data_IF_682260710902
#
_entry.id   IF_682260710902
#
_cell.length_a   1.000
_cell.length_b   1.000
_cell.length_c   1.000
_cell.angle_alpha   90.00
_cell.angle_beta   90.00
_cell.angle_gamma   90.00
#
_symmetry.space_group_name_H-M   'P 1'
#
loop_
_entity.id
_entity.type
_entity.pdbx_description
1 polymer ?
#
# COMPACT_ATOMS: atom_id res chain seq x y z
N UNK A 1 46.38 39.78 -29.79
CA UNK A 1 45.75 39.77 -28.45
C UNK A 1 44.11 40.12 -28.38
N UNK A 2 43.28 40.01 -27.93
CA UNK A 2 42.01 40.13 -27.46
C UNK A 2 41.33 41.19 -27.68
N UNK A 3 39.81 40.88 -27.31
CA UNK A 3 39.07 41.68 -26.89
C UNK A 3 38.21 42.55 -28.09
N UNK A 4 36.93 42.02 -27.70
CA UNK A 4 35.74 42.42 -28.88
C UNK A 4 34.78 42.29 -27.86
N UNK A 5 34.01 43.39 -27.25
CA UNK A 5 33.05 43.49 -25.92
C UNK A 5 32.98 44.72 -25.15
N UNK A 6 31.77 45.23 -24.61
CA UNK A 6 30.66 44.54 -24.73
C UNK A 6 29.54 45.65 -24.76
N UNK A 7 28.38 45.32 -24.88
CA UNK A 7 27.14 46.08 -24.89
C UNK A 7 26.47 46.22 -23.44
N UNK A 8 25.96 47.20 -23.22
CA UNK A 8 24.76 47.90 -21.73
C UNK A 8 23.69 48.41 -22.97
N UNK A 9 22.52 48.46 -22.46
CA UNK A 9 21.84 48.03 -20.87
C UNK A 9 20.47 48.94 -20.50
N UNK A 10 19.80 49.23 -19.81
CA UNK A 10 18.77 50.09 -19.69
C UNK A 10 17.51 49.91 -20.93
N UNK A 11 16.58 49.56 -20.39
CA UNK A 11 15.46 50.18 -19.34
C UNK A 11 14.22 49.10 -19.09
N UNK A 12 13.83 49.16 -17.32
CA UNK A 12 12.85 48.39 -17.20
C UNK A 12 11.37 49.05 -17.65
N UNK A 13 10.15 48.54 -16.27
CA UNK A 13 8.62 48.56 -16.71
C UNK A 13 7.82 47.79 -17.46
N UNK A 14 6.71 47.34 -17.23
CA UNK A 14 6.16 47.08 -15.69
C UNK A 14 5.27 45.61 -15.53
N UNK A 15 4.31 45.70 -14.70
CA UNK A 15 3.53 44.52 -14.24
C UNK A 15 2.04 45.13 -14.32
N UNK A 16 1.15 43.99 -14.88
CA UNK A 16 0.24 43.16 -14.03
C UNK A 16 -0.09 42.29 -14.00
N UNK A 17 -0.23 41.21 -12.71
CA UNK A 17 -1.20 40.29 -11.92
C UNK A 17 -0.09 39.34 -11.03
N UNK A 18 0.72 39.55 -10.08
CA UNK A 18 -0.08 40.11 -8.95
C UNK A 18 -0.37 38.22 -7.90
N UNK A 19 0.74 37.62 -7.55
CA UNK A 19 0.99 37.20 -5.85
C UNK A 19 -0.43 36.67 -5.23
N UNK A 20 -1.04 35.31 -5.45
CA UNK A 20 -1.98 34.76 -4.89
C UNK A 20 -1.37 33.90 -3.82
N UNK A 21 -1.35 34.40 -2.86
CA UNK A 21 -1.08 33.94 -1.41
C UNK A 21 -0.30 32.54 -1.05
N UNK A 22 0.59 33.13 -0.56
CA UNK A 22 1.52 32.01 -0.14
C UNK A 22 1.02 32.01 1.47
N UNK A 23 -0.01 31.61 1.86
CA UNK A 23 -0.95 31.02 3.17
C UNK A 23 -0.63 30.14 3.35
N UNK A 24 0.21 30.14 4.67
CA UNK A 24 -0.01 29.17 5.34
C UNK A 24 -1.31 28.02 5.80
N UNK A 25 -0.91 26.72 5.41
CA UNK A 25 -1.99 26.49 5.98
C UNK A 25 -3.36 26.46 7.03
N UNK A 26 -4.30 26.48 7.38
CA UNK A 26 -4.72 26.53 8.64
C UNK A 26 -4.02 25.97 9.99
N UNK A 27 -3.72 26.73 10.96
CA UNK A 27 -2.84 27.02 11.92
C UNK A 27 -3.50 25.40 12.82
N UNK A 28 -2.84 24.33 12.56
CA UNK A 28 -2.87 22.86 13.23
C UNK A 28 -2.59 23.04 14.87
N UNK A 29 -1.78 24.01 15.33
CA UNK A 29 -1.09 24.35 16.43
C UNK A 29 0.68 24.04 16.14
N UNK A 30 1.00 23.67 14.92
CA UNK A 30 2.16 23.63 14.35
C UNK A 30 2.72 24.89 13.39
N UNK A 31 1.98 25.75 13.31
CA UNK A 31 2.60 26.60 12.68
C UNK A 31 4.71 27.41 12.95
N UNK A 32 4.03 27.08 13.95
CA UNK A 32 5.55 27.35 14.61
C UNK A 32 6.87 26.64 14.35
N UNK A 33 6.40 24.92 14.05
CA UNK A 33 7.41 24.00 13.30
C UNK A 33 7.28 24.52 12.25
N UNK A 34 6.28 24.87 11.63
CA UNK A 34 6.35 25.12 10.11
C UNK A 34 7.21 26.01 9.43
N UNK A 35 7.20 27.39 10.19
CA UNK A 35 8.09 28.17 10.11
C UNK A 35 9.41 28.52 10.72
N UNK A 36 9.71 27.41 11.54
CA UNK A 36 11.42 27.13 11.53
C UNK A 36 11.72 26.13 10.16
N UNK A 37 10.95 25.55 9.83
CA UNK A 37 10.99 24.27 8.74
C UNK A 37 11.40 25.35 7.59
N UNK A 38 10.61 26.27 7.18
CA UNK A 38 10.59 27.31 6.32
C UNK A 38 12.14 28.02 6.22
N UNK A 39 12.55 28.96 7.26
CA UNK A 39 13.50 29.46 7.59
C UNK A 39 15.12 28.65 7.23
N UNK A 40 14.51 27.17 7.92
CA UNK A 40 15.77 26.28 7.50
C UNK A 40 15.64 25.93 5.83
N UNK A 41 15.22 25.96 5.45
CA UNK A 41 14.94 25.99 3.51
C UNK A 41 15.61 26.73 2.79
N UNK A 42 15.39 28.08 3.35
CA UNK A 42 15.83 29.88 2.66
C UNK A 42 17.53 29.93 3.27
N UNK A 43 17.80 29.10 4.49
CA UNK A 43 19.62 29.48 4.78
C UNK A 43 20.14 28.64 3.42
N UNK A 44 21.79 29.31 2.97
CA UNK A 44 22.39 29.24 2.17
C UNK A 44 23.46 28.27 2.54
N UNK A 45 23.22 27.25 3.10
CA UNK A 45 24.01 25.98 3.66
C UNK A 45 23.58 24.53 2.89
N UNK A 46 24.65 23.95 2.29
CA UNK A 46 24.77 22.65 1.72
C UNK A 46 23.28 21.83 2.47
N UNK A 47 23.03 21.10 1.15
CA UNK A 47 21.37 20.14 1.52
C UNK A 47 21.78 18.96 2.86
N UNK A 48 23.04 18.68 2.97
CA UNK A 48 22.94 18.11 3.96
C UNK A 48 23.12 18.32 5.62
N UNK A 49 23.68 20.13 5.35
CA UNK A 49 23.25 20.45 6.57
C UNK A 49 21.79 21.16 7.03
N UNK A 50 21.12 21.60 5.78
CA UNK A 50 19.40 22.01 6.35
C UNK A 50 18.69 20.45 6.65
N UNK A 51 19.22 18.86 6.18
CA UNK A 51 19.02 18.09 6.73
C UNK A 51 19.09 17.93 8.46
N UNK A 52 20.05 17.84 8.61
CA UNK A 52 20.35 17.91 9.92
C UNK A 52 20.28 19.24 10.96
N UNK A 53 19.55 20.21 10.75
CA UNK A 53 18.94 21.00 11.39
C UNK A 53 17.68 20.52 11.41
N UNK A 54 17.03 20.65 9.84
CA UNK A 54 15.52 20.21 10.27
C UNK A 54 15.05 18.52 11.15
N UNK A 55 16.39 17.83 11.41
CA UNK A 55 15.95 16.36 12.02
C UNK A 55 16.50 17.24 13.69
N UNK A 56 17.37 17.89 13.65
CA UNK A 56 17.53 18.38 15.44
C UNK A 56 16.04 18.99 15.71
N UNK A 57 15.74 19.88 14.91
CA UNK A 57 14.19 20.60 14.97
C UNK A 57 13.25 19.76 15.68
N UNK A 58 12.82 18.33 14.44
CA UNK A 58 12.16 17.34 14.97
C UNK A 58 12.56 16.62 16.21
N UNK A 59 14.03 16.74 16.59
CA UNK A 59 14.13 15.49 17.93
C UNK A 59 13.83 16.56 18.90
N UNK A 60 13.98 17.64 19.04
CA UNK A 60 13.85 18.88 20.27
C UNK A 60 13.10 18.53 21.53
N UNK A 61 12.06 17.72 21.19
CA UNK A 61 10.84 18.14 21.92
C UNK A 61 11.10 16.31 22.81
N UNK A 62 11.58 15.41 22.06
CA UNK A 62 11.93 14.20 22.50
C UNK A 62 13.28 13.83 23.20
N UNK A 63 14.29 14.97 23.08
CA UNK A 63 15.43 15.15 23.51
C UNK A 63 14.96 15.87 25.42
N UNK A 64 13.74 17.16 25.48
CA UNK A 64 13.70 17.75 26.49
C UNK A 64 13.29 16.88 27.60
N UNK A 65 12.06 15.40 26.93
CA UNK A 65 11.34 14.90 27.72
C UNK A 65 12.50 13.95 28.50
N UNK A 66 13.10 13.76 28.05
CA UNK A 66 14.10 12.86 28.65
C UNK A 66 15.34 13.07 29.46
N UNK A 67 15.32 14.24 29.54
CA UNK A 67 16.66 14.87 30.58
C UNK A 67 15.83 14.99 31.68
N UNK A 68 14.81 14.22 32.50
CA UNK A 68 14.04 14.35 33.53
C UNK A 68 14.80 13.14 34.70
N UNK A 69 15.39 13.21 35.71
CA UNK A 69 16.18 12.22 36.79
C UNK A 69 15.14 11.56 37.30
N UNK A 70 15.30 10.35 37.71
CA UNK A 70 15.16 9.22 38.40
C UNK A 70 14.22 9.49 39.52
N UNK A 71 13.24 8.74 40.01
CA UNK A 71 12.45 8.46 41.39
C UNK A 71 12.28 6.72 41.14
N UNK A 72 12.37 5.78 42.24
CA UNK A 72 12.15 4.76 41.99
C UNK A 72 10.77 4.02 42.36
N UNK A 73 10.31 2.76 42.03
CA UNK A 73 9.33 2.27 42.15
C UNK A 73 8.93 0.78 41.44
N UNK A 74 9.55 -0.15 42.93
CA UNK A 74 8.81 -1.52 41.99
C UNK A 74 7.75 -2.50 42.81
N UNK A 75 7.05 -3.02 41.81
CA UNK A 75 5.83 -4.11 42.35
C UNK A 75 5.53 -4.82 41.67
N UNK A 76 5.34 -6.59 41.90
CA UNK A 76 5.38 -7.53 41.51
C UNK A 76 4.47 -7.92 42.23
N UNK A 77 3.95 -9.28 41.95
CA UNK A 77 2.64 -10.59 42.39
C UNK A 77 1.48 -10.05 41.65
N UNK A 78 0.56 -11.19 41.22
CA UNK A 78 0.77 -12.38 41.64
C UNK A 78 0.14 -13.49 40.69
N UNK A 79 0.44 -14.67 40.96
CA UNK A 79 -0.72 -15.80 40.50
C UNK A 79 -0.67 -16.60 41.92
N UNK A 80 -1.71 -18.24 41.90
CA UNK A 80 -2.25 -19.15 41.44
C UNK A 80 -2.95 -19.50 41.07
N UNK A 81 -3.36 -21.21 40.97
CA UNK A 81 -4.70 -21.67 40.47
C UNK A 81 -5.29 -22.88 41.16
N UNK A 82 -6.51 -22.95 41.48
CA UNK A 82 -6.93 -24.78 41.00
C UNK A 82 -8.32 -25.12 40.98
N UNK A 83 -8.94 -25.61 40.09
CA UNK A 83 -9.18 -26.43 39.90
C UNK A 83 -10.73 -27.88 41.16
N UNK A 84 -11.64 -27.89 41.15
CA UNK A 84 -12.09 -29.16 39.81
C UNK A 84 -13.95 -28.90 39.77
N UNK A 85 -14.80 -29.66 39.43
CA UNK A 85 -14.57 -31.08 38.65
C UNK A 85 -16.43 -31.65 37.88
N UNK A 86 -16.12 -33.12 37.81
CA UNK A 86 -16.68 -33.72 36.70
C UNK A 86 -18.02 -33.48 35.62
N UNK A 87 -18.36 -34.27 34.69
CA UNK A 87 -17.98 -34.79 34.31
C UNK A 87 -19.09 -36.11 33.52
N UNK A 88 -18.03 -36.75 32.42
CA UNK A 88 -18.57 -37.50 31.52
C UNK A 88 -19.13 -39.02 32.15
N UNK A 89 -19.40 -39.94 31.32
CA UNK A 89 -19.65 -40.14 29.77
C UNK A 89 -21.10 -40.53 28.75
N UNK A 90 -21.47 -40.57 27.44
CA UNK A 90 -20.93 -42.03 26.90
C UNK A 90 -21.20 -41.82 25.51
N UNK A 91 -21.27 -42.57 24.63
CA UNK A 91 -21.20 -42.84 23.36
C UNK A 91 -21.32 -44.12 22.93
N UNK A 92 -21.58 -44.86 21.71
CA UNK A 92 -21.31 -45.16 20.59
C UNK A 92 -22.72 -45.25 19.64
N UNK A 93 -21.75 -45.15 18.60
CA UNK A 93 -22.40 -46.11 17.38
C UNK A 93 -23.87 -45.56 16.33
N UNK A 94 -23.33 -45.11 15.15
CA UNK A 94 -23.54 -45.17 13.63
C UNK A 94 -24.51 -46.12 13.16
N UNK A 95 -25.75 -45.73 12.40
CA UNK A 95 -26.59 -46.77 11.37
C UNK A 95 -26.62 -46.31 9.83
N UNK A 96 -27.14 -46.51 8.86
CA UNK A 96 -27.35 -46.11 7.63
C UNK A 96 -28.33 -45.83 7.06
N UNK A 97 -28.47 -44.95 5.99
CA UNK A 97 -29.62 -44.81 5.05
C UNK A 97 -30.73 -45.39 4.56
N UNK A 98 -31.61 -44.95 4.54
CA UNK A 98 -32.72 -45.21 3.48
C UNK A 98 -33.38 -44.35 2.61
N UNK A 99 -34.06 -44.43 1.69
CA UNK A 99 -34.21 -43.66 0.52
C UNK A 99 -35.71 -43.49 0.34
N UNK A 100 -36.23 -42.20 0.31
CA UNK A 100 -37.34 -42.68 -0.34
C UNK A 100 -37.58 -41.12 -1.16
N UNK A 101 -37.79 -41.76 -2.57
CA UNK A 101 -38.12 -41.36 -4.06
C UNK A 101 -39.85 -40.36 -4.12
N UNK A 102 -39.16 -39.24 -4.12
CA UNK A 102 -40.58 -38.29 -4.55
C UNK A 102 -40.95 -37.25 -5.56
N UNK A 103 -40.93 -37.73 -7.01
CA UNK A 103 -41.45 -36.68 -7.92
C UNK A 103 -41.37 -35.38 -8.04
N UNK A 104 -40.37 -34.43 -8.89
CA UNK A 104 -40.69 -33.22 -9.23
C UNK A 104 -41.89 -32.61 -9.60
N UNK A 105 -42.38 -31.24 -9.58
CA UNK A 105 -42.43 -30.82 -10.40
C UNK A 105 -41.65 -29.37 -10.88
N UNK A 106 -41.29 -29.29 -12.38
CA UNK A 106 -40.36 -28.42 -12.93
C UNK A 106 -40.67 -27.28 -12.95
N UNK A 107 -39.93 -26.34 -12.74
CA UNK A 107 -39.58 -24.94 -13.15
C UNK A 107 -38.12 -24.58 -13.37
N UNK A 108 -37.97 -23.33 -14.38
CA UNK A 108 -36.44 -23.47 -14.71
C UNK A 108 -35.87 -22.17 -13.79
N UNK A 109 -34.31 -22.46 -13.85
CA UNK A 109 -33.39 -21.49 -13.52
C UNK A 109 -33.54 -20.31 -11.96
N UNK A 110 -33.13 -20.88 -11.10
CA UNK A 110 -32.75 -20.54 -9.93
C UNK A 110 -30.99 -20.55 -9.63
N UNK A 111 -29.76 -20.43 -9.97
CA UNK A 111 -28.55 -21.23 -9.31
C UNK A 111 -28.99 -20.88 -8.25
N UNK A 112 -28.39 -21.28 -7.31
CA UNK A 112 -28.38 -20.70 -5.38
C UNK A 112 -27.09 -20.30 -5.61
N UNK A 113 -26.87 -18.97 -5.94
CA UNK A 113 -25.91 -17.93 -5.45
C UNK A 113 -25.30 -18.02 -3.94
N UNK A 114 -23.80 -18.79 -3.70
CA UNK A 114 -23.84 -18.98 -2.24
C UNK A 114 -23.84 -17.41 -1.32
N UNK A 115 -23.62 -17.96 -0.55
CA UNK A 115 -24.32 -16.74 0.41
C UNK A 115 -23.07 -15.68 0.73
N UNK A 116 -22.49 -15.68 0.16
CA UNK A 116 -20.85 -14.63 0.52
C UNK A 116 -20.81 -13.93 -0.52
N UNK A 117 -21.98 -13.93 -2.11
CA UNK A 117 -21.62 -13.15 -2.63
C UNK A 117 -22.87 -12.15 -2.43
N UNK A 118 -23.46 -12.43 -1.64
CA UNK A 118 -24.99 -11.41 -0.99
C UNK A 118 -24.48 -10.31 -0.21
N UNK A 119 -23.50 -10.59 0.57
CA UNK A 119 -22.71 -9.68 1.39
C UNK A 119 -21.77 -8.34 0.90
N UNK A 120 -21.51 -8.78 -0.31
CA UNK A 120 -20.21 -7.98 -1.14
C UNK A 120 -21.07 -7.00 -1.74
N UNK A 121 -21.00 -5.53 -1.35
CA UNK A 121 -21.97 -4.58 -1.95
C UNK A 121 -20.91 -3.62 -2.81
N UNK A 122 -20.87 -4.19 -4.59
CA UNK A 122 -20.35 -3.80 -5.67
C UNK A 122 -21.17 -3.10 -6.26
N UNK A 123 -20.38 -1.75 -6.60
CA UNK A 123 -21.09 -0.73 -7.51
C UNK A 123 -20.43 -1.16 -8.83
N UNK A 124 -20.76 -0.59 -10.21
CA UNK A 124 -20.61 -0.58 -11.58
C UNK A 124 -19.13 -0.01 -11.81
N UNK A 125 -18.63 0.90 -10.83
CA UNK A 125 -17.59 1.37 -10.75
C UNK A 125 -16.30 0.57 -10.11
N UNK A 126 -16.87 -0.15 -9.10
CA UNK A 126 -15.79 -0.94 -8.65
C UNK A 126 -15.64 -1.97 -9.50
N UNK A 127 -16.41 -2.58 -10.69
CA UNK A 127 -16.17 -3.04 -11.55
C UNK A 127 -14.87 -3.12 -12.75
N UNK A 128 -15.16 -1.84 -13.07
CA UNK A 128 -14.21 -1.18 -13.88
C UNK A 128 -12.67 -1.56 -13.32
N UNK A 129 -11.69 -2.12 -14.67
CA UNK A 129 -10.39 -2.52 -14.15
C UNK A 129 -9.62 -1.12 -14.22
N UNK A 130 -8.45 -1.29 -13.16
CA UNK A 130 -7.76 0.06 -13.69
C UNK A 130 -6.16 -0.33 -14.46
N UNK A 131 -5.62 -0.07 -14.45
CA UNK A 131 -4.38 0.27 -15.29
C UNK A 131 -3.84 1.35 -14.75
N UNK A 132 -1.87 0.93 -14.49
CA UNK A 132 -0.65 0.96 -14.60
C UNK A 132 -0.60 2.29 -15.77
N UNK A 133 -0.88 4.17 -14.81
CA UNK A 133 -0.41 4.61 -15.79
C UNK A 133 1.05 4.68 -16.90
N UNK A 134 0.72 4.92 -18.10
CA UNK A 134 1.32 5.00 -18.83
C UNK A 134 2.84 6.11 -18.61
N UNK A 135 4.01 6.48 -18.66
CA UNK A 135 4.68 6.65 -18.57
C UNK A 135 4.94 7.77 -19.82
N UNK A 136 4.32 8.69 -20.62
CA UNK A 136 3.97 9.80 -21.64
C UNK A 136 5.88 9.85 -22.06
N UNK A 137 6.33 9.11 -22.41
CA UNK A 137 7.65 9.27 -23.49
C UNK A 137 7.92 10.22 -24.47
N UNK A 138 8.22 11.37 -24.20
CA UNK A 138 8.16 12.55 -25.60
C UNK A 138 8.87 11.99 -26.26
N UNK A 139 7.56 11.62 -27.54
CA UNK A 139 7.65 11.54 -28.68
C UNK A 139 9.13 11.56 -29.58
N UNK A 140 10.02 10.81 -30.02
CA UNK A 140 11.57 11.58 -30.84
C UNK A 140 10.74 11.94 -31.74
N UNK A 141 11.22 13.80 -32.32
CA UNK A 141 10.36 14.15 -33.62
C UNK A 141 11.15 13.44 -34.73
N UNK A 142 10.57 13.38 -35.75
CA UNK A 142 11.18 12.75 -36.90
C UNK A 142 11.89 12.79 -37.35
N UNK A 143 13.41 11.81 -37.63
CA UNK A 143 13.81 11.59 -38.96
C UNK A 143 13.23 10.64 -40.04
N UNK A 144 13.74 10.14 -40.93
CA UNK A 144 12.72 10.07 -42.21
C UNK A 144 13.62 8.75 -42.52
N UNK A 145 12.99 7.25 -42.96
CA UNK A 145 13.41 5.98 -43.53
C UNK A 145 12.38 5.41 -43.49
N UNK A 146 11.76 4.72 -45.04
CA UNK A 146 11.06 4.14 -45.35
C UNK A 146 11.23 2.48 -45.40
N UNK A 147 10.52 2.00 -44.39
CA UNK A 147 10.33 0.02 -44.85
C UNK A 147 9.27 -0.66 -44.48
N UNK A 148 8.10 -0.97 -45.33
CA UNK A 148 7.17 -1.58 -44.70
C UNK A 148 7.29 -2.81 -43.36
N UNK A 149 6.40 -2.06 -42.24
CA UNK A 149 6.13 -3.04 -41.10
C UNK A 149 5.13 -2.14 -40.29
N UNK A 150 4.07 -3.60 -41.01
CA UNK A 150 2.59 -3.86 -40.21
C UNK A 150 2.99 -4.55 -38.75
N UNK A 151 3.56 -3.75 -37.53
CA UNK A 151 3.53 -4.24 -36.36
C UNK A 151 2.72 -3.35 -35.78
N UNK A 152 1.40 -4.30 -35.82
CA UNK A 152 0.90 -3.24 -34.12
C UNK A 152 1.41 -3.63 -33.26
N UNK A 153 1.87 -2.41 -32.76
CA UNK A 153 2.80 -2.45 -31.66
C UNK A 153 0.99 -2.05 -30.32
N UNK A 154 0.62 -3.71 -29.80
CA UNK A 154 -0.25 -3.14 -29.27
C UNK A 154 -0.35 -3.54 -27.55
N UNK A 155 0.06 -2.10 -27.75
CA UNK A 155 0.37 -1.77 -26.34
C UNK A 155 -0.07 -2.31 -25.10
N UNK A 156 0.94 -3.10 -24.26
CA UNK A 156 0.18 -4.06 -23.19
C UNK A 156 0.14 -3.68 -21.82
N UNK A 157 -1.30 -3.26 -21.88
CA UNK A 157 -2.18 -2.22 -21.16
C UNK A 157 -2.50 -2.98 -19.52
N UNK A 158 -1.23 -2.92 -18.98
CA UNK A 158 -0.98 -3.53 -17.46
C UNK A 158 -1.42 -3.19 -16.56
N UNK A 159 -2.56 -4.09 -15.94
CA UNK A 159 -3.18 -4.02 -15.16
C UNK A 159 -2.61 -3.23 -13.71
N UNK A 160 -3.48 -2.67 -13.00
CA UNK A 160 -2.88 -2.41 -11.73
C UNK A 160 -3.08 -0.51 -11.49
N UNK A 161 -1.96 0.00 -11.10
CA UNK A 161 -1.91 1.37 -10.46
C UNK A 161 -0.49 1.98 -10.57
N UNK A 162 -0.17 3.26 -10.82
CA UNK A 162 0.76 3.06 -10.14
C UNK A 162 2.09 3.02 -9.24
N UNK A 163 1.55 2.49 -8.24
CA UNK A 163 2.06 1.89 -7.16
C UNK A 163 2.33 0.27 -7.32
N UNK A 164 1.42 -0.68 -7.87
CA UNK A 164 2.12 -1.62 -7.75
C UNK A 164 0.56 -2.59 -9.56
N UNK A 165 1.81 -3.31 -9.85
CA UNK A 165 1.23 -3.92 -11.16
C UNK A 165 0.52 -5.81 -10.46
N UNK A 166 -1.20 -5.53 -11.16
CA UNK A 166 -1.93 -6.65 -10.14
C UNK A 166 -3.36 -6.66 -10.67
N UNK A 167 -3.49 -8.18 -10.38
CA UNK A 167 -5.12 -8.24 -11.54
C UNK A 167 -5.98 -7.95 -10.69
N UNK A 168 -6.26 -7.54 -9.41
CA UNK A 168 -7.07 -7.48 -8.50
C UNK A 168 -7.39 -5.82 -7.61
N UNK A 169 -8.58 -5.29 -7.44
CA UNK A 169 -8.89 -4.40 -6.11
C UNK A 169 -9.08 -5.21 -5.26
N UNK A 170 -8.76 -4.71 -3.98
CA UNK A 170 -8.80 -5.36 -2.47
C UNK A 170 -10.22 -4.56 -1.48
N UNK A 171 -10.26 -5.69 -1.22
CA UNK A 171 -12.03 -4.26 0.39
C UNK A 171 -10.80 -3.99 1.33
N UNK A 172 -11.28 -2.69 1.44
CA UNK A 172 -10.80 -1.85 2.94
C UNK A 172 -11.79 -2.28 3.90
N UNK A 173 -11.24 -2.98 4.86
CA UNK A 173 -11.93 -3.73 6.17
C UNK A 173 -13.40 -2.47 6.72
N UNK A 174 -12.31 -1.54 7.06
CA UNK A 174 -13.26 -0.31 7.87
C UNK A 174 -13.89 -0.14 6.90
N UNK A 175 -14.06 0.44 5.48
CA UNK A 175 -15.48 1.34 4.32
C UNK A 175 -15.83 0.25 3.71
N UNK A 176 -15.53 -0.96 3.84
CA UNK A 176 -16.60 -2.31 3.05
C UNK A 176 -16.15 -1.27 0.75
N UNK A 177 -15.61 -0.69 0.76
CA UNK A 177 -15.51 -0.12 -0.70
C UNK A 177 -13.87 -0.81 -1.24
N UNK A 178 -14.25 -0.46 -2.55
CA UNK A 178 -12.75 -1.11 -3.48
C UNK A 178 -11.63 -0.47 -3.97
N UNK A 179 -10.64 -0.81 -3.73
CA UNK A 179 -9.37 -0.16 -4.43
C UNK A 179 -8.04 -0.82 -4.76
N UNK A 180 -7.54 -0.47 -6.06
CA UNK A 180 -6.49 -0.86 -6.98
C UNK A 180 -5.34 -1.89 -5.40
N UNK A 181 -4.89 -0.75 -4.56
CA UNK A 181 -4.37 -0.63 -3.98
C UNK A 181 -4.27 0.45 -2.71
N UNK A 182 -3.55 -0.03 -1.36
CA UNK A 182 -3.91 0.73 -0.56
C UNK A 182 -3.51 2.39 -0.50
N UNK A 183 -2.32 2.56 -1.22
CA UNK A 183 -1.97 3.79 -1.21
C UNK A 183 -3.32 4.56 -2.31
N UNK A 184 -3.86 4.00 -3.03
CA UNK A 184 -4.89 4.63 -3.55
C UNK A 184 -6.17 4.88 -2.83
N UNK A 185 -6.21 4.47 -1.54
CA UNK A 185 -6.67 4.53 -0.95
C UNK A 185 -6.92 5.43 0.15
N UNK A 186 -5.29 5.40 1.03
CA UNK A 186 -5.24 6.43 2.13
C UNK A 186 -5.31 7.80 0.89
N UNK A 187 -5.17 8.47 0.18
CA UNK A 187 -5.11 9.25 -0.86
C UNK A 187 -6.47 9.86 -0.77
N UNK A 188 -7.88 9.00 -0.99
CA UNK A 188 -8.91 9.51 -1.04
C UNK A 188 -9.69 9.35 0.03
N UNK A 189 -9.89 8.00 0.78
CA UNK A 189 -10.21 8.27 2.44
C UNK A 189 -9.77 8.54 3.60
N UNK A 190 -10.52 9.21 4.34
CA UNK A 190 -9.81 9.94 5.93
C UNK A 190 -9.35 9.00 6.80
N UNK A 191 -8.77 7.50 6.30
CA UNK A 191 -8.24 7.02 7.43
C UNK A 191 -7.08 6.03 6.32
N UNK A 192 -6.69 5.19 6.84
CA UNK A 192 -5.47 4.30 6.63
C UNK A 192 -5.93 2.85 6.05
N UNK A 193 -5.61 2.35 5.22
CA UNK A 193 -6.24 0.55 4.47
C UNK A 193 -4.91 -0.45 5.65
N UNK A 194 -5.34 -1.21 6.45
CA UNK A 194 -4.99 -1.87 7.06
C UNK A 194 -4.96 -3.67 6.57
N UNK A 195 -3.92 -3.26 5.89
CA UNK A 195 -4.05 -4.25 4.80
C UNK A 195 -4.16 -5.70 4.89
N UNK A 196 -3.52 -6.15 6.50
CA UNK A 196 -3.76 -7.81 7.72
C UNK A 196 -5.33 -8.14 7.30
N UNK A 197 -5.81 -6.89 7.09
CA UNK A 197 -7.50 -7.23 7.41
C UNK A 197 -8.48 -7.43 6.24
N UNK A 198 -7.97 -6.97 5.04
CA UNK A 198 -8.47 -7.03 3.87
C UNK A 198 -8.62 -8.88 3.68
N UNK A 199 -10.06 -9.73 3.95
CA UNK A 199 -10.70 -10.37 4.04
C UNK A 199 -10.71 -10.86 2.11
N UNK A 200 -11.45 -9.59 1.49
CA UNK A 200 -11.69 -10.35 -0.01
C UNK A 200 -11.12 -9.25 -0.79
N UNK A 201 -10.76 -9.60 -2.08
CA UNK A 201 -10.04 -9.34 -2.87
C UNK A 201 -11.25 -9.28 -4.59
N UNK A 202 -11.33 -8.50 -5.59
CA UNK A 202 -12.22 -8.50 -7.07
C UNK A 202 -11.55 -8.42 -7.88
N UNK A 203 -11.25 -9.31 -8.74
CA UNK A 203 -10.90 -9.79 -9.97
C UNK A 203 -11.31 -9.37 -11.12
N UNK A 204 -9.80 -8.13 -11.51
CA UNK A 204 -10.06 -7.21 -12.65
C UNK A 204 -10.22 -8.14 -14.25
N UNK A 205 -9.88 -9.32 -14.04
CA UNK A 205 -10.15 -10.13 -15.51
C UNK A 205 -11.22 -10.59 -16.02
N UNK A 206 -12.23 -10.33 -14.59
CA UNK A 206 -14.33 -11.12 -14.61
C UNK A 206 -14.93 -10.52 -14.21
N UNK A 207 -14.54 -9.49 -12.92
CA UNK A 207 -15.52 -9.01 -12.23
C UNK A 207 -15.84 -9.65 -11.23
N UNK A 208 -15.35 -10.73 -10.37
CA UNK A 208 -15.67 -12.18 -9.20
C UNK A 208 -15.07 -11.36 -8.31
N UNK A 209 -15.50 -11.13 -7.32
CA UNK A 209 -15.59 -11.01 -6.34
C UNK A 209 -15.32 -12.18 -4.99
N UNK A 210 -14.06 -12.23 -4.56
CA UNK A 210 -13.94 -13.55 -3.41
C UNK A 210 -13.35 -13.39 -2.43
N UNK A 211 -13.41 -14.33 -1.27
CA UNK A 211 -11.78 -14.20 -0.64
C UNK A 211 -10.59 -14.15 -0.80
N UNK A 212 -9.61 -13.32 -0.15
CA UNK A 212 -8.58 -12.76 -1.11
C UNK A 212 -7.37 -14.59 -1.39
N UNK A 213 -6.76 -14.23 -2.07
CA UNK A 213 -6.02 -16.02 -2.75
C UNK A 213 -5.01 -16.00 -3.91
N UNK A 214 -4.72 -16.22 -4.00
CA UNK A 214 -3.19 -16.50 -5.39
C UNK A 214 -4.21 -16.49 -6.80
N UNK A 215 -4.91 -17.09 -6.54
CA UNK A 215 -6.11 -17.36 -8.06
C UNK A 215 -7.57 -16.97 -8.02
N UNK A 216 -8.09 -16.91 -8.97
CA UNK A 216 -9.50 -16.51 -9.11
C UNK A 216 -9.77 -18.07 -9.07
N UNK A 217 -11.51 -17.34 -8.39
CA UNK A 217 -11.88 -18.90 -8.22
C UNK A 217 -13.38 -18.77 -9.73
N UNK A 218 -13.26 -18.14 -10.11
CA UNK A 218 -14.72 -17.99 -11.26
C UNK A 218 -13.15 -18.50 -12.41
N UNK A 219 -12.73 -17.91 -12.92
CA UNK A 219 -11.61 -17.23 -14.39
C UNK A 219 -10.24 -18.47 -13.82
N UNK A 220 -10.07 -19.05 -12.78
CA UNK A 220 -9.12 -19.64 -12.45
C UNK A 220 -7.30 -18.92 -12.42
N UNK A 221 -7.55 -17.61 -13.29
CA UNK A 221 -5.93 -17.11 -13.18
C UNK A 221 -5.56 -16.60 -12.06
N UNK A 222 -4.02 -16.31 -12.22
CA UNK A 222 -3.53 -15.96 -11.27
C UNK A 222 -3.96 -14.54 -11.24
N UNK A 223 -3.95 -14.27 -9.81
CA UNK A 223 -4.26 -12.64 -9.23
C UNK A 223 -2.54 -11.71 -9.63
N UNK A 224 -1.93 -12.12 -9.27
CA UNK A 224 -0.27 -11.89 -8.91
C UNK A 224 0.86 -12.79 -8.84
N UNK A 225 1.95 -12.65 -9.39
CA UNK A 225 2.97 -12.74 -9.90
C UNK A 225 3.59 -13.63 -8.31
N UNK A 226 3.62 -12.31 -7.65
CA UNK A 226 3.98 -12.58 -6.31
C UNK A 226 2.13 -12.73 -5.35
N UNK A 227 1.75 -13.02 -4.75
CA UNK A 227 0.97 -13.41 -3.31
C UNK A 227 1.74 -13.16 -2.27
N UNK A 228 1.53 -12.78 -0.84
CA UNK A 228 1.80 -12.84 0.44
C UNK A 228 0.38 -12.81 1.42
N UNK A 229 -0.14 -14.03 1.76
CA UNK A 229 -1.43 -13.86 2.33
C UNK A 229 -1.16 -12.92 3.66
N UNK A 230 -0.05 -13.03 4.41
CA UNK A 230 -0.14 -12.22 5.67
C UNK A 230 0.11 -10.60 5.23
N UNK A 231 0.80 -10.70 4.23
CA UNK A 231 0.41 -8.86 3.81
C UNK A 231 -1.10 -8.46 3.47
N UNK A 232 -1.55 -9.38 3.04
CA UNK A 232 -2.46 -9.41 1.76
C UNK A 232 -1.65 -8.20 0.81
N UNK A 233 -0.66 -9.03 -0.13
CA UNK A 233 -0.29 -8.22 -1.21
C UNK A 233 0.13 -8.95 -2.29
N UNK A 234 -0.42 -8.02 -3.42
CA UNK A 234 -0.35 -8.83 -4.66
C UNK A 234 0.62 -7.83 -5.34
N UNK A 235 1.63 -8.61 -6.08
CA UNK A 235 2.40 -7.51 -7.22
C UNK A 235 2.53 -8.62 -8.56
N UNK A 236 2.91 -7.99 -9.71
CA UNK A 236 2.92 -8.66 -11.03
C UNK A 236 4.21 -7.96 -11.38
N UNK A 237 4.85 -7.10 -11.46
CA UNK A 237 6.15 -6.61 -11.71
C UNK A 237 7.66 -7.44 -11.54
N UNK A 238 7.63 -8.35 -12.75
CA UNK A 238 9.08 -9.31 -12.45
C UNK A 238 9.70 -9.04 -12.60
N UNK A 239 10.33 -7.25 -12.85
CA UNK A 239 11.45 -6.58 -12.29
C UNK A 239 11.58 -6.93 -10.49
N UNK A 240 10.65 -6.84 -10.01
CA UNK A 240 10.67 -6.88 -8.34
C UNK A 240 10.83 -8.76 -7.62
N UNK A 241 12.14 -8.67 -7.54
CA UNK A 241 12.12 -9.94 -6.19
C UNK A 241 11.49 -10.04 -4.99
N UNK A 242 10.61 -10.17 -4.48
CA UNK A 242 9.92 -10.03 -3.15
C UNK A 242 9.60 -11.30 -2.53
N UNK A 243 10.11 -10.71 -1.13
CA UNK A 243 9.90 -11.88 0.09
C UNK A 243 9.18 -11.47 1.15
N UNK A 244 8.48 -12.64 1.60
CA UNK A 244 7.47 -11.90 3.38
C UNK A 244 8.83 -12.32 4.20
N UNK A 245 9.36 -11.28 5.21
CA UNK A 245 10.09 -11.73 6.62
C UNK A 245 9.03 -11.81 7.44
N UNK A 246 9.20 -13.04 8.11
CA UNK A 246 8.67 -13.44 9.14
C UNK A 246 8.81 -12.37 10.61
N UNK A 247 10.35 -12.45 11.15
CA UNK A 247 10.64 -11.80 11.76
C UNK A 247 10.10 -10.10 11.99
N UNK A 248 9.67 -9.37 10.39
CA UNK A 248 9.20 -8.13 10.76
C UNK A 248 8.19 -8.10 10.14
N UNK A 249 7.10 -9.26 10.20
CA UNK A 249 5.83 -9.54 9.50
C UNK A 249 5.97 -8.72 8.31
N UNK A 250 6.37 -8.77 7.62
CA UNK A 250 6.30 -7.25 5.96
C UNK A 250 7.24 -7.98 5.05
N UNK A 251 6.51 -7.50 3.68
CA UNK A 251 7.21 -7.74 2.54
C UNK A 251 8.15 -7.33 2.36
N UNK A 252 9.25 -7.55 1.74
CA UNK A 252 10.60 -6.59 1.04
C UNK A 252 10.87 -7.04 -0.08
N UNK A 253 11.02 -5.64 -0.71
CA UNK A 253 12.05 -6.05 -2.39
C UNK A 253 13.05 -6.72 -2.24
N UNK A 254 13.78 -7.60 -2.65
CA UNK A 254 14.87 -8.79 -2.26
C UNK A 254 14.33 -10.09 -2.94
N UNK A 255 15.59 -10.79 -2.96
CA UNK A 255 15.87 -12.20 -3.23
C UNK A 255 15.66 -13.18 -1.90
N UNK A 256 15.56 -12.56 -0.68
CA UNK A 256 15.36 -12.94 0.33
C UNK A 256 16.88 -13.10 1.67
N UNK A 257 16.48 -13.13 2.76
CA UNK A 257 17.42 -13.86 3.63
C UNK A 257 18.14 -14.36 3.43
N UNK A 258 20.01 -14.06 3.43
CA UNK A 258 20.99 -15.27 3.57
C UNK A 258 21.18 -14.66 1.86
N UNK A 259 20.51 -14.51 1.03
CA UNK A 259 20.96 -13.72 0.10
C UNK A 259 21.55 -12.15 -0.55
N UNK A 260 20.60 -11.17 -0.38
CA UNK A 260 20.63 -9.87 -0.31
C UNK A 260 20.67 -9.37 0.62
N UNK A 261 19.68 -9.72 1.47
CA UNK A 261 19.35 -9.13 2.80
C UNK A 261 19.64 -9.93 4.20
N UNK A 262 20.10 -9.46 5.47
CA UNK A 262 19.94 -10.03 6.61
C UNK A 262 19.40 -9.45 7.84
N UNK A 263 18.80 -9.88 8.88
CA UNK A 263 18.05 -9.30 9.93
C UNK A 263 19.22 -8.91 10.59
N UNK A 264 19.40 -8.11 11.24
CA UNK A 264 20.15 -7.52 12.60
C UNK A 264 18.89 -7.67 13.28
N UNK A 265 19.13 -9.17 14.39
CA UNK A 265 18.09 -9.49 15.14
C UNK A 265 18.40 -8.04 16.43
N UNK A 266 18.22 -7.20 16.82
CA UNK A 266 18.04 -6.78 17.62
C UNK A 266 17.87 -7.25 19.37
N UNK A 267 18.84 -7.86 19.94
CA UNK A 267 18.92 -7.46 21.15
C UNK A 267 19.35 -6.07 21.69
N UNK A 268 18.17 -5.41 22.22
CA UNK A 268 18.08 -3.93 22.48
C UNK A 268 19.11 -3.54 23.04
N UNK A 269 19.37 -2.22 23.36
CA UNK A 269 18.83 -1.02 22.66
C UNK A 269 19.72 0.12 21.91
N UNK A 270 20.53 -0.56 21.40
CA UNK A 270 21.61 0.60 20.77
C UNK A 270 22.09 1.34 18.99
N UNK A 271 22.01 0.07 18.44
CA UNK A 271 22.08 -0.07 16.68
C UNK A 271 20.97 -0.28 15.68
N UNK A 272 20.42 0.78 15.36
CA UNK A 272 19.41 0.95 14.42
C UNK A 272 19.80 0.64 13.02
N UNK A 273 20.05 -0.27 12.55
CA UNK A 273 19.98 -0.72 10.69
C UNK A 273 19.13 -0.60 10.54
N UNK A 274 17.98 0.02 10.52
CA UNK A 274 16.69 -1.36 9.61
C UNK A 274 17.39 -1.42 8.48
N UNK A 275 16.22 -2.40 7.84
CA UNK A 275 15.98 -2.67 6.70
C UNK A 275 15.30 -1.94 5.89
#
# INVERSE_FOLDING_TARGET
>A
MFISEPRRSLDNAFDPEELTHSSLPADDGMGVLRSKIIAIRELRLTNAEKARMVHGLMTEGYNSARELPSTTGVVVFSTPSSLPSLGLPTNPQTLRASEINTSRPSSPYSESVPLYERTLTLTPEDLQPTFVPKAETESPELETGDEDRDIEEQEETTLGCAHYQRNVKLECYSCKKWYTCRFCHDAVESHPLVRRDTEHMLCMLCGHAQPAAQNCRQCNEQTAQYYCEICKLWDNDSKKSIYHCNDCGICRIGQGLGKDFFHCQVMAPTWVRRC
#
